data_IF_674893222283
#
_entry.id   IF_674893222283
#
_cell.length_a   1.000
_cell.length_b   1.000
_cell.length_c   1.000
_cell.angle_alpha   90.00
_cell.angle_beta   90.00
_cell.angle_gamma   90.00
#
_symmetry.space_group_name_H-M   'P 1'
#
loop_
_entity.id
_entity.type
_entity.pdbx_description
1 polymer ?
#
# COMPACT_ATOMS: atom_id res chain seq x y z
N UNK A 1 -35.85 4.40 -16.98
CA UNK A 1 -36.16 3.80 -15.64
C UNK A 1 -34.32 3.68 -15.71
N UNK A 2 -33.54 4.16 -14.15
CA UNK A 2 -32.17 4.32 -14.69
C UNK A 2 -31.72 3.00 -13.54
N UNK A 3 -31.22 1.97 -14.26
CA UNK A 3 -30.72 1.23 -13.61
C UNK A 3 -28.91 1.09 -13.08
N UNK A 4 -29.64 2.30 -11.40
CA UNK A 4 -27.92 1.78 -10.91
C UNK A 4 -26.58 1.07 -10.92
N UNK A 5 -25.89 2.76 -11.47
CA UNK A 5 -24.37 2.20 -11.53
C UNK A 5 -23.79 1.84 -10.22
N UNK A 6 -24.19 1.36 -9.44
CA UNK A 6 -23.01 1.18 -7.97
C UNK A 6 -22.65 -0.29 -7.99
N UNK A 7 -23.12 -1.21 -8.66
CA UNK A 7 -22.98 -2.70 -8.19
C UNK A 7 -21.74 -3.08 -8.92
N UNK A 8 -21.10 -2.30 -9.87
CA UNK A 8 -19.62 -3.04 -10.31
C UNK A 8 -18.69 -2.77 -10.10
N UNK A 9 -18.54 -2.63 -8.43
CA UNK A 9 -17.10 -2.41 -7.54
C UNK A 9 -16.93 -3.51 -6.74
N UNK A 10 -17.98 -4.08 -6.34
CA UNK A 10 -17.98 -4.96 -5.28
C UNK A 10 -17.21 -5.85 -5.12
N UNK A 11 -16.58 -6.27 -6.34
CA UNK A 11 -15.70 -7.46 -6.20
C UNK A 11 -13.95 -7.41 -6.22
N UNK A 12 -13.57 -7.37 -5.32
CA UNK A 12 -11.84 -6.67 -5.29
C UNK A 12 -11.38 -7.82 -5.88
N UNK A 13 -10.42 -6.37 -7.12
CA UNK A 13 -9.84 -7.36 -7.99
C UNK A 13 -8.16 -7.32 -7.67
N UNK A 14 -7.37 -8.08 -8.20
CA UNK A 14 -6.01 -7.94 -7.69
C UNK A 14 -4.85 -6.98 -7.96
N UNK A 15 -5.42 -6.10 -9.23
CA UNK A 15 -5.30 -4.79 -9.63
C UNK A 15 -5.14 -3.48 -9.01
N UNK A 16 -6.18 -3.29 -8.22
CA UNK A 16 -6.67 -2.86 -6.91
C UNK A 16 -5.74 -2.80 -5.64
N UNK A 17 -5.17 -4.17 -5.31
CA UNK A 17 -3.95 -3.87 -4.55
C UNK A 17 -2.70 -2.70 -4.88
N UNK A 18 -2.47 -3.17 -6.20
CA UNK A 18 -1.29 -2.01 -6.52
C UNK A 18 -1.80 -0.83 -6.82
N UNK A 19 -2.83 -0.72 -7.13
CA UNK A 19 -3.55 0.82 -7.06
C UNK A 19 -3.19 1.50 -5.57
N UNK A 20 -3.84 0.80 -4.57
CA UNK A 20 -4.10 0.75 -3.14
C UNK A 20 -2.48 1.10 -2.56
N UNK A 21 -1.37 0.83 -3.16
CA UNK A 21 -0.05 0.59 -2.87
C UNK A 21 0.57 2.24 -3.26
N UNK A 22 0.50 2.22 -4.40
CA UNK A 22 0.75 3.06 -4.97
C UNK A 22 -0.11 4.57 -4.15
N UNK A 23 -1.52 4.51 -4.24
CA UNK A 23 -2.00 5.80 -3.40
C UNK A 23 -1.25 6.07 -1.84
N UNK A 24 -0.80 4.87 -1.01
CA UNK A 24 -0.18 4.80 0.21
C UNK A 24 1.29 5.54 0.14
N UNK A 25 1.40 5.84 -1.20
CA UNK A 25 2.93 6.22 -1.23
C UNK A 25 2.84 7.64 -0.66
N UNK A 26 3.78 8.19 -0.24
CA UNK A 26 4.61 9.83 0.75
C UNK A 26 5.46 9.84 0.04
N UNK A 27 5.11 11.41 -0.44
CA UNK A 27 6.49 12.02 -0.43
C UNK A 27 6.68 13.23 0.10
N UNK A 28 8.09 12.93 0.87
CA UNK A 28 8.40 13.65 1.51
C UNK A 28 8.87 14.85 1.32
N UNK A 29 9.25 16.12 1.89
CA UNK A 29 9.80 17.08 1.12
C UNK A 29 11.75 17.32 0.53
N UNK A 30 12.07 16.25 0.97
CA UNK A 30 13.67 15.96 1.12
C UNK A 30 13.16 14.91 -0.19
N UNK A 31 12.65 14.53 -0.90
CA UNK A 31 12.52 13.65 -1.70
C UNK A 31 12.36 12.18 -1.91
N UNK A 32 12.48 12.15 -0.10
CA UNK A 32 11.85 10.51 0.11
C UNK A 32 10.50 9.84 0.15
N UNK A 33 10.36 8.90 -0.71
CA UNK A 33 9.31 7.86 -0.58
C UNK A 33 8.82 6.88 0.27
N UNK A 34 7.80 7.10 1.30
CA UNK A 34 7.88 6.50 2.33
C UNK A 34 6.04 5.75 1.96
N UNK A 35 6.25 4.39 2.65
CA UNK A 35 4.68 3.97 2.96
C UNK A 35 4.56 3.36 4.71
N UNK A 36 3.45 3.68 5.15
CA UNK A 36 3.20 3.18 6.15
C UNK A 36 2.38 1.99 6.40
N UNK A 37 1.89 0.43 7.09
CA UNK A 37 1.47 -0.15 6.82
C UNK A 37 0.09 0.18 6.92
N UNK A 38 -0.37 1.03 7.76
CA UNK A 38 -1.64 1.21 8.43
C UNK A 38 -1.86 2.27 6.62
N UNK A 39 -1.07 3.14 6.81
CA UNK A 39 -1.83 3.97 5.28
C UNK A 39 -2.41 3.08 3.98
N UNK A 40 -1.48 1.94 4.08
CA UNK A 40 -1.50 0.96 2.73
C UNK A 40 -2.96 -0.25 3.03
N UNK A 41 -3.41 -0.33 4.18
CA UNK A 41 -4.53 -0.97 5.11
C UNK A 41 -5.58 0.07 4.81
N UNK A 42 -5.34 1.40 5.27
CA UNK A 42 -6.76 2.57 4.83
C UNK A 42 -7.18 2.31 3.71
N UNK A 43 -5.98 2.48 2.20
CA UNK A 43 -6.20 2.69 0.80
C UNK A 43 -6.89 1.11 0.40
N UNK A 44 -6.46 -0.20 0.81
CA UNK A 44 -7.27 -1.50 0.44
C UNK A 44 -8.58 -1.29 1.05
N UNK A 45 -9.30 -0.72 2.26
CA UNK A 45 -10.32 -0.51 2.11
C UNK A 45 -11.36 0.26 1.40
N UNK A 46 -10.90 0.94 0.92
CA UNK A 46 -11.65 1.98 -0.44
C UNK A 46 -11.90 0.77 -1.53
N UNK A 47 -11.22 -0.05 -1.47
CA UNK A 47 -11.09 -1.19 -2.51
C UNK A 47 -11.94 -2.54 -2.11
N UNK A 48 -12.85 -2.46 -0.63
CA UNK A 48 -13.45 -3.00 -0.25
C UNK A 48 -12.33 -4.39 0.33
N UNK A 49 -10.82 -4.47 0.56
CA UNK A 49 -9.85 -5.47 0.95
C UNK A 49 -9.95 -5.05 2.28
N UNK A 50 -10.45 -5.72 3.10
CA UNK A 50 -10.32 -6.07 4.57
C UNK A 50 -8.79 -6.82 5.05
N UNK A 51 -7.72 -6.04 4.86
CA UNK A 51 -6.77 -6.80 5.39
C UNK A 51 -5.95 -6.24 7.15
N UNK A 52 -5.67 -7.47 7.50
CA UNK A 52 -4.95 -7.02 8.65
C UNK A 52 -3.48 -6.33 8.50
N UNK A 53 -2.85 -5.51 9.34
CA UNK A 53 -1.39 -4.90 9.52
C UNK A 53 -0.63 -6.35 9.24
N UNK A 54 -0.10 -7.46 9.76
CA UNK A 54 0.10 -9.00 9.20
C UNK A 54 0.37 -9.01 7.64
N UNK A 55 -1.21 -9.09 7.13
CA UNK A 55 -1.40 -9.80 5.86
C UNK A 55 -0.77 -8.58 4.93
N UNK A 56 -1.02 -7.21 5.24
CA UNK A 56 -0.70 -6.02 4.11
C UNK A 56 1.43 -6.10 4.28
N UNK A 57 1.81 -6.42 5.49
CA UNK A 57 3.36 -6.62 5.43
C UNK A 57 4.14 -7.86 4.62
N UNK A 58 2.98 -9.29 5.04
CA UNK A 58 3.21 -10.11 3.87
C UNK A 58 3.23 -10.08 2.92
N UNK A 59 2.13 -9.04 2.01
CA UNK A 59 2.04 -8.87 0.61
C UNK A 59 3.45 -7.84 0.01
N UNK A 60 3.60 -6.81 0.82
CA UNK A 60 4.75 -5.87 0.88
C UNK A 60 5.86 -6.97 0.42
N UNK A 61 6.69 -7.41 1.56
CA UNK A 61 7.68 -8.23 1.65
C UNK A 61 7.72 -9.51 0.79
N UNK A 62 6.36 -10.18 -0.13
CA UNK A 62 6.38 -11.22 -1.51
C UNK A 62 6.96 -9.94 -2.50
N UNK A 63 5.85 -8.83 -2.47
CA UNK A 63 5.80 -8.41 -4.09
C UNK A 63 6.36 -7.47 -4.69
N UNK A 64 7.30 -6.42 -3.31
CA UNK A 64 7.87 -4.86 -3.12
C UNK A 64 9.31 -4.94 -2.99
N UNK A 65 9.82 -5.13 -4.31
CA UNK A 65 11.24 -5.40 -3.42
C UNK A 65 12.05 -3.95 -4.01
N UNK A 66 11.60 -2.79 -3.77
CA UNK A 66 12.34 -1.37 -3.83
C UNK A 66 12.08 -0.62 -2.97
N UNK A 67 11.13 -1.30 -1.49
CA UNK A 67 11.22 -0.90 -0.60
C UNK A 67 12.02 -1.31 0.78
N UNK A 68 12.30 -0.71 1.93
CA UNK A 68 13.19 -1.51 2.58
C UNK A 68 12.07 -0.74 3.71
N UNK A 69 12.39 -1.99 5.26
CA UNK A 69 11.77 -1.85 6.29
C UNK A 69 12.34 -0.46 7.12
N UNK A 70 12.17 0.21 7.65
CA UNK A 70 12.83 1.30 8.36
C UNK A 70 12.01 1.67 9.81
N UNK A 71 11.23 0.53 10.14
CA UNK A 71 10.71 0.93 11.54
C UNK A 71 11.42 0.98 12.59
N UNK A 72 11.06 2.21 13.19
CA UNK A 72 12.01 2.31 14.41
C UNK A 72 11.93 1.27 16.05
N UNK A 73 10.26 0.26 15.42
CA UNK A 73 9.91 -0.57 16.93
C UNK A 73 9.76 -1.55 15.88
N UNK A 74 9.25 -2.72 17.03
CA UNK A 74 9.08 -4.00 16.31
C UNK A 74 7.68 -3.60 16.40
N UNK A 75 6.80 -4.81 15.30
CA UNK A 75 5.12 -4.86 15.66
C UNK A 75 4.63 -4.53 14.19
N UNK A 76 3.72 -5.04 13.66
CA UNK A 76 2.89 -5.18 12.66
C UNK A 76 2.27 -3.76 11.92
N UNK A 77 2.76 -2.39 12.69
CA UNK A 77 2.64 -1.06 12.15
C UNK A 77 3.87 -0.56 11.80
N UNK A 78 4.38 -1.36 10.42
CA UNK A 78 5.96 -0.52 9.88
C UNK A 78 5.93 0.55 9.04
N UNK A 79 6.65 0.92 8.90
CA UNK A 79 7.01 1.53 8.09
C UNK A 79 8.40 1.80 6.75
N UNK A 80 7.53 1.38 5.78
CA UNK A 80 8.86 1.33 4.22
C UNK A 80 9.32 2.46 3.68
N UNK A 81 10.38 2.39 3.49
CA UNK A 81 10.80 3.39 2.97
C UNK A 81 11.67 2.90 1.47
N UNK A 82 11.45 3.58 0.55
CA UNK A 82 12.31 3.62 -1.14
C UNK A 82 13.56 3.34 -1.11
N UNK A 83 14.09 2.45 -1.18
CA UNK A 83 15.66 1.71 -1.41
C UNK A 83 16.07 1.83 -2.62
N UNK A 84 15.97 2.54 -3.76
CA UNK A 84 16.74 2.78 -5.02
C UNK A 84 17.78 2.23 -4.65
N UNK A 85 18.64 1.08 -5.23
CA UNK A 85 20.16 1.15 -5.27
C UNK A 85 20.62 2.00 -6.65
N UNK A 86 19.98 2.12 -7.42
CA UNK A 86 20.47 2.96 -8.51
C UNK A 86 20.31 4.64 -8.55
N UNK A 87 20.03 5.29 -7.44
CA UNK A 87 19.48 6.23 -7.25
C UNK A 87 19.30 7.04 -8.49
N UNK A 88 17.40 6.80 -8.44
CA UNK A 88 16.64 7.01 -9.15
C UNK A 88 16.49 8.74 -9.99
N UNK A 89 16.75 8.37 -10.92
CA UNK A 89 17.19 9.54 -12.14
C UNK A 89 15.62 9.90 -13.04
#
# INVERSE_FOLDING_TARGET
>A
MYIQYKEVNLMPRRYEIDAAWRAAITREQDGRQTVTTAAFVRELHKFNWHWTPRQANQWIETYVTVFRDVSPNEGENRTFQLFNPNGGR
#
